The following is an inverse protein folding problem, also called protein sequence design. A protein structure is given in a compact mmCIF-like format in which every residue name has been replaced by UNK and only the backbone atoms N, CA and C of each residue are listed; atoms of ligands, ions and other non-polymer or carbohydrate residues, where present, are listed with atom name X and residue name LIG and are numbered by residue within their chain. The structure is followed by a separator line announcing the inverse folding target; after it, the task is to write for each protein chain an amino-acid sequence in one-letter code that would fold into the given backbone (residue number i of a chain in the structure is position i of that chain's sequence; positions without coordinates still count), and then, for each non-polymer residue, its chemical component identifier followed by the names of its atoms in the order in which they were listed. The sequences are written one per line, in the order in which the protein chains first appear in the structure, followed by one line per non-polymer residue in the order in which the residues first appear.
data_IF_782184436378
#
_entry.id   IF_782184436378
#
_cell.length_a   1.000
_cell.length_b   1.000
_cell.length_c   1.000
_cell.angle_alpha   90.00
_cell.angle_beta   90.00
_cell.angle_gamma   90.00
#
_symmetry.space_group_name_H-M   'P 1'
#
loop_
_entity.id
_entity.type
_entity.pdbx_description
1 polymer ?
#
# COMPACT_ATOMS: atom_id res chain seq x y z
N UNK A 1 2.49 11.89 15.96
CA UNK A 1 1.25 11.61 15.81
C UNK A 1 0.50 11.67 14.21
N UNK A 2 1.47 12.36 13.27
CA UNK A 2 0.68 12.98 11.90
C UNK A 2 0.77 11.64 11.10
N UNK A 3 1.70 10.91 11.13
CA UNK A 3 2.11 9.97 10.36
C UNK A 3 0.94 8.41 10.25
N UNK A 4 0.99 8.25 11.28
CA UNK A 4 -0.21 7.65 12.11
C UNK A 4 -1.27 7.27 11.44
N UNK A 5 -1.91 8.77 11.67
CA UNK A 5 -3.16 9.25 11.38
C UNK A 5 -3.23 9.16 9.75
N UNK A 6 -2.03 9.73 8.92
CA UNK A 6 -2.47 9.44 7.77
C UNK A 6 -2.45 7.85 6.85
N UNK A 7 -1.62 6.94 7.61
CA UNK A 7 -1.56 5.53 7.52
C UNK A 7 -3.35 5.51 7.63
N UNK A 8 -3.88 5.18 8.67
CA UNK A 8 -4.85 4.72 8.91
C UNK A 8 -5.64 5.88 8.25
N UNK A 9 -6.36 6.69 8.16
CA UNK A 9 -6.65 7.67 6.69
C UNK A 9 -6.55 6.55 5.22
N UNK A 10 -5.83 6.29 4.84
CA UNK A 10 -5.24 6.16 3.85
C UNK A 10 -6.11 4.46 3.70
N UNK A 11 -5.81 3.61 4.69
CA UNK A 11 -5.99 2.08 4.83
C UNK A 11 -7.85 2.18 5.17
N UNK A 12 -8.09 3.48 5.39
CA UNK A 12 -9.62 3.32 5.81
C UNK A 12 -10.64 3.35 4.66
N UNK A 13 -9.34 4.06 3.82
CA UNK A 13 -10.26 4.99 2.27
C UNK A 13 -10.04 3.71 1.26
N UNK A 14 -8.55 2.73 1.10
CA UNK A 14 -8.65 1.68 0.53
C UNK A 14 -9.38 0.72 1.10
N UNK A 15 -9.46 0.00 2.29
CA UNK A 15 -10.71 -0.76 2.58
C UNK A 15 -12.06 -0.38 2.47
N UNK A 16 -12.81 1.00 2.22
CA UNK A 16 -13.75 1.60 1.93
C UNK A 16 -13.95 1.15 0.27
N UNK A 17 -13.00 1.52 -0.37
CA UNK A 17 -13.32 1.38 -2.19
C UNK A 17 -12.70 0.16 -2.38
N UNK A 18 -12.00 -0.68 -1.62
CA UNK A 18 -12.03 -2.10 -1.99
C UNK A 18 -12.97 -2.94 -1.42
N UNK A 19 -13.99 -2.68 -0.64
CA UNK A 19 -14.87 -3.94 -0.62
C UNK A 19 -16.15 -3.24 -1.17
N UNK A 20 -16.27 -2.16 -1.84
CA UNK A 20 -17.43 -1.80 -2.73
C UNK A 20 -17.36 -2.93 -4.09
N UNK A 21 -16.39 -2.99 -4.60
CA UNK A 21 -16.44 -4.02 -6.04
C UNK A 21 -17.26 -5.55 -5.60
N UNK A 22 -16.34 -5.69 -4.48
CA UNK A 22 -17.24 -7.20 -4.21
C UNK A 22 -18.20 -7.17 -3.61
N UNK A 23 -18.56 -6.48 -3.31
CA UNK A 23 -20.05 -5.64 -3.26
C UNK A 23 -21.20 -5.66 -4.25
N UNK A 24 -20.67 -4.99 -4.87
CA UNK A 24 -21.41 -5.06 -6.72
C UNK A 24 -21.59 -6.35 -6.92
N UNK A 25 -20.09 -7.52 -7.15
CA UNK A 25 -20.70 -8.32 -7.78
C UNK A 25 -21.44 -9.07 -6.61
N UNK A 26 -21.52 -9.28 -5.88
CA UNK A 26 -21.81 -9.88 -4.42
C UNK A 26 -23.64 -9.48 -5.33
N UNK A 27 -23.65 -8.35 -5.38
CA UNK A 27 -25.50 -7.72 -5.04
C UNK A 27 -25.83 -8.28 -6.67
N UNK A 28 -24.75 -8.51 -7.87
CA UNK A 28 -25.32 -8.61 -8.99
C UNK A 28 -25.76 -10.15 -9.26
N UNK A 29 -24.76 -10.83 -8.89
CA UNK A 29 -25.18 -12.66 -8.63
C UNK A 29 -25.94 -12.82 -7.71
N UNK A 30 -26.33 -12.00 -6.33
CA UNK A 30 -27.26 -12.58 -6.07
C UNK A 30 -28.77 -11.82 -5.78
N UNK A 31 -28.96 -11.06 -7.05
CA UNK A 31 -30.10 -11.24 -7.20
C UNK A 31 -30.66 -11.54 -8.98
N UNK A 32 -31.67 -12.37 -9.11
CA UNK A 32 -32.12 -12.99 -9.65
C UNK A 32 -31.93 -12.12 -11.29
N UNK A 33 -31.51 -13.12 -12.38
CA UNK A 33 -31.00 -12.39 -14.10
C UNK A 33 -31.89 -11.69 -14.25
N UNK A 34 -31.89 -10.14 -13.69
CA UNK A 34 -32.65 -9.49 -14.15
C UNK A 34 -31.56 -8.58 -15.51
N UNK A 35 -32.13 -8.66 -16.52
CA UNK A 35 -30.95 -7.79 -17.39
C UNK A 35 -30.96 -6.07 -17.14
N UNK A 36 -31.69 -5.98 -16.63
CA UNK A 36 -31.17 -4.22 -16.01
C UNK A 36 -29.99 -4.24 -15.11
N UNK A 37 -29.28 -5.32 -14.56
CA UNK A 37 -28.36 -5.40 -13.34
C UNK A 37 -27.09 -5.46 -14.60
N UNK A 38 -27.28 -5.66 -15.47
CA UNK A 38 -26.00 -5.74 -16.44
C UNK A 38 -24.72 -4.51 -16.43
N UNK A 39 -25.66 -3.26 -16.41
CA UNK A 39 -24.77 -1.96 -16.37
C UNK A 39 -24.10 -2.22 -14.76
N UNK A 40 -24.85 -1.95 -14.05
CA UNK A 40 -24.13 -2.92 -12.54
C UNK A 40 -23.10 -3.73 -11.95
N UNK A 41 -22.93 -4.64 -13.09
CA UNK A 41 -22.01 -5.79 -13.19
C UNK A 41 -20.87 -5.02 -14.06
N UNK A 42 -20.48 -4.56 -15.23
CA UNK A 42 -19.95 -3.72 -15.68
C UNK A 42 -19.01 -2.98 -15.10
N UNK A 43 -20.03 -2.59 -14.53
CA UNK A 43 -19.48 -0.89 -13.54
C UNK A 43 -18.54 -1.80 -12.82
N UNK A 44 -19.25 -2.36 -11.54
CA UNK A 44 -19.05 -2.72 -10.00
C UNK A 44 -17.12 -3.87 -10.87
N UNK A 45 -17.01 -4.34 -11.92
CA UNK A 45 -15.72 -5.07 -12.18
C UNK A 45 -14.74 -3.66 -12.76
N UNK A 46 -15.48 -2.67 -13.11
CA UNK A 46 -14.33 -1.65 -13.72
C UNK A 46 -14.06 -0.80 -12.61
N UNK A 47 -14.48 -0.95 -11.26
CA UNK A 47 -14.19 -0.30 -9.91
C UNK A 47 -13.30 -0.88 -8.99
N UNK A 48 -13.93 -2.15 -9.24
CA UNK A 48 -13.34 -3.86 -8.53
C UNK A 48 -11.86 -3.68 -8.90
N UNK A 49 -11.74 -3.49 -10.29
CA UNK A 49 -10.63 -3.98 -10.70
C UNK A 49 -9.33 -2.80 -10.87
N UNK A 50 -9.71 -1.26 -10.82
CA UNK A 50 -9.36 -0.16 -10.63
C UNK A 50 -8.50 -0.23 -8.85
N UNK A 51 -9.76 -0.48 -8.29
CA UNK A 51 -9.23 -0.57 -6.38
C UNK A 51 -7.90 -1.18 -6.73
N UNK A 52 -8.04 -2.81 -6.81
CA UNK A 52 -7.19 -4.02 -6.91
C UNK A 52 -5.29 -3.08 -7.51
N UNK A 53 -5.54 -2.69 -8.50
CA UNK A 53 -4.41 -1.96 -9.64
C UNK A 53 -4.00 -0.82 -8.56
N UNK A 54 -4.64 0.48 -7.68
CA UNK A 54 -4.21 1.25 -6.70
C UNK A 54 -3.64 0.81 -5.84
N UNK A 55 -4.36 -0.33 -5.06
CA UNK A 55 -3.52 -1.31 -4.05
C UNK A 55 -1.86 -1.57 -4.06
N UNK A 56 -1.90 -2.61 -5.63
CA UNK A 56 -0.79 -2.61 -5.78
C UNK A 56 0.29 -1.41 -6.11
N UNK A 57 -0.52 -0.19 -6.88
CA UNK A 57 0.88 0.48 -7.02
C UNK A 57 1.35 1.62 -5.98
N UNK A 58 0.11 1.54 -4.42
CA UNK A 58 0.82 1.88 -3.43
C UNK A 58 1.34 1.21 -2.91
N UNK A 59 1.22 -0.53 -3.04
CA UNK A 59 2.60 -1.29 -2.10
C UNK A 59 3.38 -1.46 -2.76
N UNK A 60 3.68 -1.30 -4.17
CA UNK A 60 5.29 -1.12 -5.03
C UNK A 60 5.91 0.58 -4.16
N UNK A 61 5.22 1.58 -3.71
CA UNK A 61 5.96 2.54 -3.75
C UNK A 61 6.14 2.76 -1.92
N UNK A 62 5.60 1.85 -1.20
CA UNK A 62 5.95 1.37 -0.03
C UNK A 62 7.38 0.56 0.18
N UNK A 63 7.60 -0.56 -0.71
CA UNK A 63 8.58 -0.91 -0.63
C UNK A 63 9.67 -0.56 -0.91
N UNK A 64 9.52 0.17 -2.44
CA UNK A 64 10.75 1.15 -2.55
C UNK A 64 11.42 2.08 -1.32
N UNK A 65 10.52 2.40 -0.84
CA UNK A 65 10.82 3.69 0.34
C UNK A 65 11.22 2.97 1.60
N UNK A 66 11.29 1.39 1.63
CA UNK A 66 12.61 0.97 2.51
C UNK A 66 13.82 0.55 2.39
N UNK A 67 14.26 0.75 0.76
CA UNK A 67 15.48 0.64 0.48
C UNK A 67 16.17 1.19 0.98
N UNK A 68 17.44 0.92 2.22
CA UNK A 68 18.47 1.61 3.10
C UNK A 68 19.05 1.86 1.59
N UNK A 69 18.96 3.65 1.55
CA UNK A 69 19.57 4.62 1.06
C UNK A 69 21.38 4.36 0.42
N UNK A 70 21.96 4.53 -0.83
CA UNK A 70 23.53 3.90 -0.87
C UNK A 70 23.92 5.62 -0.15
N UNK A 71 23.31 6.55 0.60
CA UNK A 71 23.78 7.25 1.26
C UNK A 71 24.29 6.58 3.07
N UNK A 72 23.01 6.20 2.97
CA UNK A 72 23.03 5.38 4.73
C UNK A 72 24.26 4.38 4.94
N UNK A 73 24.58 3.73 3.78
CA UNK A 73 25.41 3.03 3.41
C UNK A 73 27.16 3.35 3.74
N UNK A 74 27.02 4.48 3.09
CA UNK A 74 27.97 4.94 3.26
C UNK A 74 28.40 5.90 4.41
N UNK A 75 27.39 6.15 5.33
CA UNK A 75 27.98 6.70 6.21
C UNK A 75 27.85 5.90 7.60
N UNK A 76 27.40 4.72 7.36
CA UNK A 76 27.58 3.43 8.47
C UNK A 76 29.69 3.14 8.62
N UNK A 77 30.19 3.33 8.17
CA UNK A 77 31.92 3.77 8.70
C UNK A 77 32.28 4.95 9.72
N UNK A 78 31.47 5.91 9.12
CA UNK A 78 31.96 7.27 10.12
C UNK A 78 30.95 6.99 11.06
N UNK A 79 29.46 6.11 11.53
CA UNK A 79 28.56 6.29 12.48
C UNK A 79 28.88 5.05 13.60
N UNK A 80 29.72 4.26 12.76
CA UNK A 80 30.29 3.33 13.83
C UNK A 80 31.90 3.85 14.48
N UNK A 81 32.69 4.56 13.80
CA UNK A 81 33.57 5.28 14.40
C UNK A 81 33.93 6.29 15.16
N UNK A 82 32.45 7.25 15.73
CA UNK A 82 31.62 7.76 16.09
C UNK A 82 31.09 6.74 17.62
N UNK A 83 30.15 5.56 17.27
CA UNK A 83 29.82 5.10 17.97
C UNK A 83 30.89 4.28 19.19
N UNK A 84 32.03 3.89 18.24
CA UNK A 84 32.98 2.72 19.05
C UNK A 84 34.05 3.31 18.69
N UNK A 85 34.35 4.93 19.34
CA UNK A 85 35.88 5.25 19.60
C UNK A 85 37.01 5.08 19.98
N UNK A 86 37.11 3.10 20.17
CA UNK A 86 38.10 2.27 20.81
C UNK A 86 38.30 1.43 19.64
N UNK A 87 38.05 1.23 18.72
CA UNK A 87 38.20 0.60 17.47
C UNK A 87 39.44 0.62 17.10
N UNK A 88 39.49 2.48 16.85
CA UNK A 88 40.85 2.62 15.93
C UNK A 88 41.97 2.82 17.06
N UNK A 89 41.83 2.19 18.06
CA UNK A 89 42.79 2.20 19.07
C UNK A 89 43.98 1.00 18.95
N UNK A 90 43.52 -0.27 18.15
CA UNK A 90 44.31 -0.93 18.27
C UNK A 90 45.32 -1.52 16.80
N UNK A 91 46.35 -0.99 16.79
CA UNK A 91 47.36 -1.34 15.81
C UNK A 91 48.65 -1.41 16.34
#
# INVERSE_FOLDING_TARGET
MATFKRYLAFQAMTLTFGIVGPIFLLLYFASQPDPTLKWAYWWGLVITTADVLVALWLTEQTITGTAEGPDDAQSLPTRIAERFPGLTQRS
#
